data_IF_685363295983
#
_entry.id   IF_685363295983
#
_cell.length_a   1.000
_cell.length_b   1.000
_cell.length_c   1.000
_cell.angle_alpha   90.00
_cell.angle_beta   90.00
_cell.angle_gamma   90.00
#
_symmetry.space_group_name_H-M   'P 1'
#
loop_
_entity.id
_entity.type
_entity.pdbx_description
1 polymer ?
#
# COMPACT_ATOMS: atom_id res chain seq x y z
N UNK A 1 3.97 -51.37 -3.78
CA UNK A 1 3.34 -51.26 -4.36
C UNK A 1 2.74 -49.02 -4.56
N UNK A 2 3.03 -49.07 -5.58
CA UNK A 2 3.83 -47.47 -6.12
C UNK A 2 2.85 -46.60 -5.59
N UNK A 3 3.07 -45.55 -5.00
CA UNK A 3 2.10 -44.30 -4.54
C UNK A 3 2.63 -42.92 -6.06
N UNK A 4 1.89 -43.29 -6.37
CA UNK A 4 1.84 -42.04 -7.85
C UNK A 4 1.42 -40.73 -7.15
N UNK A 5 2.49 -39.70 -6.74
CA UNK A 5 2.19 -38.43 -6.58
C UNK A 5 1.93 -37.54 -7.74
N UNK A 6 0.65 -37.46 -8.25
CA UNK A 6 0.24 -36.66 -9.49
C UNK A 6 0.94 -34.89 -9.21
N UNK A 7 1.48 -34.40 -10.36
CA UNK A 7 2.51 -33.74 -10.60
C UNK A 7 1.39 -31.95 -9.97
N UNK A 8 1.65 -30.85 -8.76
CA UNK A 8 0.90 -29.95 -8.84
C UNK A 8 1.34 -29.17 -10.44
N UNK A 9 0.10 -29.53 -10.89
CA UNK A 9 0.23 -28.10 -12.34
C UNK A 9 0.13 -27.00 -11.48
N UNK A 10 1.18 -26.07 -11.67
CA UNK A 10 1.28 -24.65 -11.57
C UNK A 10 -0.02 -23.81 -12.02
N UNK A 11 -0.53 -22.95 -11.61
CA UNK A 11 -1.46 -21.98 -12.15
C UNK A 11 -0.66 -21.32 -13.57
N UNK A 12 -0.65 -21.82 -15.04
CA UNK A 12 -0.69 -20.88 -16.03
C UNK A 12 -1.66 -19.82 -15.80
N UNK A 13 -0.34 -18.57 -15.86
CA UNK A 13 -1.56 -17.42 -15.53
C UNK A 13 -1.48 -16.77 -16.70
N UNK A 14 -2.97 -17.33 -17.42
CA UNK A 14 -3.66 -16.85 -18.71
C UNK A 14 -3.24 -15.45 -18.93
N UNK A 15 -2.93 -15.08 -19.93
CA UNK A 15 -2.44 -13.68 -20.05
C UNK A 15 -3.07 -12.41 -20.51
N UNK A 16 -4.01 -11.82 -19.48
CA UNK A 16 -5.09 -11.10 -19.85
C UNK A 16 -5.44 -10.63 -21.47
N UNK A 17 -6.51 -10.22 -21.86
CA UNK A 17 -6.13 -9.96 -23.28
C UNK A 17 -6.44 -8.18 -23.24
N UNK A 18 -6.28 -7.49 -24.21
CA UNK A 18 -6.57 -6.20 -24.63
C UNK A 18 -7.62 -5.62 -23.49
N UNK A 19 -8.84 -6.38 -24.23
CA UNK A 19 -10.00 -5.84 -23.68
C UNK A 19 -10.16 -6.07 -22.09
N UNK A 20 -9.96 -7.49 -21.42
CA UNK A 20 -9.68 -7.68 -20.41
C UNK A 20 -9.58 -6.75 -19.73
N UNK A 21 -8.00 -6.35 -19.69
CA UNK A 21 -6.93 -4.93 -19.61
C UNK A 21 -7.48 -3.82 -19.25
N UNK A 22 -8.20 -3.59 -20.56
CA UNK A 22 -9.38 -2.25 -19.95
C UNK A 22 -10.65 -2.32 -19.39
N UNK A 23 -10.96 -3.45 -19.04
CA UNK A 23 -12.01 -3.42 -18.66
C UNK A 23 -11.83 -3.68 -17.02
N UNK A 24 -10.68 -3.97 -16.72
CA UNK A 24 -10.03 -3.96 -15.15
C UNK A 24 -9.69 -2.89 -14.46
N UNK A 25 -8.69 -2.13 -15.62
CA UNK A 25 -8.76 -0.65 -15.61
C UNK A 25 -9.59 0.07 -15.31
N UNK A 26 -10.96 0.25 -16.09
CA UNK A 26 -12.02 0.69 -16.11
C UNK A 26 -12.73 0.30 -14.52
N UNK A 27 -13.22 -0.68 -13.91
CA UNK A 27 -13.72 -0.94 -12.43
C UNK A 27 -13.04 -0.89 -11.54
N UNK A 28 -10.98 -0.90 -11.36
CA UNK A 28 -10.47 -0.61 -10.45
C UNK A 28 -10.45 1.13 -10.65
N UNK A 29 -10.42 1.88 -11.51
CA UNK A 29 -10.40 3.62 -11.55
C UNK A 29 -12.09 3.71 -11.07
N UNK A 30 -13.09 3.11 -11.18
CA UNK A 30 -14.39 3.33 -10.41
C UNK A 30 -14.16 3.21 -9.23
N UNK A 31 -13.89 2.05 -8.49
CA UNK A 31 -13.41 1.70 -7.04
C UNK A 31 -12.55 2.35 -6.45
N UNK A 32 -11.15 2.47 -7.09
CA UNK A 32 -10.61 4.00 -6.37
C UNK A 32 -11.30 5.34 -6.11
N UNK A 33 -11.87 5.49 -6.99
CA UNK A 33 -12.60 7.09 -6.71
C UNK A 33 -13.96 6.70 -6.23
N UNK A 34 -14.54 6.00 -5.83
CA UNK A 34 -15.04 5.71 -5.12
C UNK A 34 -14.93 5.72 -3.75
N UNK A 35 -13.75 4.61 -3.25
CA UNK A 35 -13.31 4.83 -2.01
C UNK A 35 -12.68 6.14 -1.66
N UNK A 36 -12.15 6.98 -2.50
CA UNK A 36 -11.50 8.38 -2.32
C UNK A 36 -12.96 9.42 -1.86
N UNK A 37 -14.18 9.44 -2.50
CA UNK A 37 -15.18 10.03 -1.99
C UNK A 37 -15.63 9.89 -1.02
N UNK A 38 -15.76 8.63 -1.00
CA UNK A 38 -16.69 8.11 0.67
C UNK A 38 -15.00 8.76 1.78
N UNK A 39 -14.14 8.42 1.54
CA UNK A 39 -12.92 8.87 2.95
C UNK A 39 -13.11 10.37 2.54
N UNK A 40 -12.89 11.10 1.32
CA UNK A 40 -13.21 12.72 1.74
C UNK A 40 -14.51 13.13 2.42
N UNK A 41 -15.63 12.61 1.78
CA UNK A 41 -16.96 12.90 2.56
C UNK A 41 -16.53 13.22 4.22
N UNK A 42 -16.02 11.71 4.43
CA UNK A 42 -15.59 11.00 6.05
C UNK A 42 -14.87 12.59 6.44
N UNK A 43 -13.41 12.46 6.09
CA UNK A 43 -12.56 13.53 6.37
C UNK A 43 -12.78 15.00 6.75
N UNK A 44 -14.04 15.21 5.58
CA UNK A 44 -14.79 16.52 5.55
C UNK A 44 -15.86 17.04 6.82
N UNK A 45 -16.40 15.48 7.11
CA UNK A 45 -17.39 15.44 8.34
C UNK A 45 -16.82 16.06 9.34
N UNK A 46 -15.49 15.13 9.60
CA UNK A 46 -14.76 15.33 10.69
C UNK A 46 -14.37 16.07 10.73
N UNK A 47 -13.49 16.93 10.10
CA UNK A 47 -13.30 18.09 10.01
C UNK A 47 -14.08 19.67 10.51
N UNK A 48 -15.39 19.08 10.16
CA UNK A 48 -16.35 20.36 10.28
C UNK A 48 -16.58 19.63 12.29
N UNK A 49 -16.83 18.73 12.50
CA UNK A 49 -17.40 18.26 13.79
C UNK A 49 -16.64 18.76 14.58
N UNK A 50 -14.75 18.48 14.47
CA UNK A 50 -13.91 19.22 15.28
C UNK A 50 -13.58 20.71 15.40
N UNK A 51 -14.49 21.71 14.74
CA UNK A 51 -14.31 22.63 14.29
C UNK A 51 -15.42 23.23 15.48
N UNK A 52 -16.54 22.36 15.61
CA UNK A 52 -17.55 22.97 16.51
C UNK A 52 -17.29 24.35 17.65
N UNK A 53 -17.48 25.66 17.11
CA UNK A 53 -17.90 26.78 17.51
C UNK A 53 -17.28 28.35 16.83
N UNK A 54 -16.56 27.90 15.94
CA UNK A 54 -16.33 28.98 14.87
C UNK A 54 -17.52 29.14 13.75
N UNK A 55 -18.15 29.89 13.24
CA UNK A 55 -18.48 30.47 12.37
C UNK A 55 -17.51 30.59 11.11
N UNK A 56 -16.65 29.96 11.13
CA UNK A 56 -15.73 30.22 9.96
C UNK A 56 -15.44 28.82 8.97
N UNK A 57 -14.92 28.90 7.67
CA UNK A 57 -14.55 28.69 6.88
C UNK A 57 -13.44 27.01 7.57
N UNK A 58 -13.83 25.88 7.36
CA UNK A 58 -13.13 24.56 7.53
C UNK A 58 -12.01 24.23 6.88
N UNK A 59 -10.99 24.54 6.53
CA UNK A 59 -9.83 23.83 5.56
C UNK A 59 -9.82 22.44 5.72
N UNK A 60 -10.62 20.89 5.01
CA UNK A 60 -10.35 19.77 5.30
C UNK A 60 -8.63 19.40 4.80
N UNK A 61 -8.22 18.26 5.48
CA UNK A 61 -6.86 18.26 5.41
C UNK A 61 -6.31 17.52 3.73
N UNK A 62 -5.36 17.90 3.41
CA UNK A 62 -5.07 17.64 1.71
C UNK A 62 -5.42 16.01 1.31
N UNK A 63 -5.82 14.82 2.43
CA UNK A 63 -6.09 13.98 1.41
C UNK A 63 -8.08 13.63 1.13
N UNK A 64 -8.55 14.94 2.29
CA UNK A 64 -9.54 14.80 2.14
C UNK A 64 -9.73 15.50 0.79
N UNK A 65 -9.06 16.68 0.62
CA UNK A 65 -9.37 17.61 -1.08
C UNK A 65 -8.54 17.09 -2.50
N UNK A 66 -7.45 15.79 -1.90
CA UNK A 66 -7.29 14.69 -3.05
C UNK A 66 -8.54 14.51 -4.22
N UNK A 67 -8.24 15.45 -5.60
CA UNK A 67 -8.86 14.95 -6.90
C UNK A 67 -9.40 16.21 -6.84
N UNK A 68 -9.14 17.48 -5.91
CA UNK A 68 -10.32 18.81 -6.23
C UNK A 68 -9.60 19.82 -7.19
N UNK A 69 -10.34 20.08 -8.02
CA UNK A 69 -9.20 21.10 -9.52
C UNK A 69 -8.69 22.38 -8.64
N UNK A 70 -7.37 22.25 -8.82
CA UNK A 70 -6.38 23.70 -8.07
C UNK A 70 -6.05 24.72 -9.75
N UNK A 71 -6.43 23.77 -10.98
CA UNK A 71 -6.09 24.11 -12.55
C UNK A 71 -7.35 23.85 -13.26
N UNK A 72 -7.14 24.17 -14.53
CA UNK A 72 -8.33 23.45 -15.30
C UNK A 72 -7.63 22.13 -15.43
N UNK A 73 -9.14 20.96 -15.38
CA UNK A 73 -9.23 19.47 -15.26
C UNK A 73 -8.80 19.40 -16.69
N UNK A 74 -8.04 18.44 -17.00
CA UNK A 74 -7.73 18.40 -18.01
C UNK A 74 -7.03 16.58 -18.49
N UNK A 75 -7.99 15.89 -19.18
CA UNK A 75 -7.78 14.50 -19.81
C UNK A 75 -6.38 14.48 -20.44
N UNK A 76 -5.49 13.52 -19.93
CA UNK A 76 -4.42 13.28 -20.84
C UNK A 76 -4.21 11.68 -21.42
N UNK A 77 -3.28 11.44 -22.00
CA UNK A 77 -2.80 10.59 -22.34
C UNK A 77 -1.41 10.30 -22.44
N UNK A 78 -0.84 8.96 -21.34
CA UNK A 78 0.02 8.46 -21.14
C UNK A 78 0.35 7.12 -21.89
N UNK A 79 0.76 7.33 -22.76
CA UNK A 79 0.91 5.95 -24.01
C UNK A 79 -0.78 5.69 -24.24
N UNK A 80 -1.09 4.32 -23.92
CA UNK A 80 -2.42 3.90 -23.51
C UNK A 80 -3.25 4.20 -22.79
N UNK A 81 -2.63 4.75 -21.81
CA UNK A 81 -3.57 4.85 -20.72
C UNK A 81 -3.76 6.62 -20.07
N UNK A 82 -4.74 6.36 -20.23
CA UNK A 82 -5.69 7.78 -19.67
C UNK A 82 -5.42 8.40 -18.06
N UNK A 83 -5.23 9.67 -17.72
CA UNK A 83 -5.01 10.13 -16.42
C UNK A 83 -5.82 12.05 -16.33
N UNK A 84 -5.93 12.62 -15.44
CA UNK A 84 -6.38 13.84 -15.08
C UNK A 84 -5.42 14.76 -14.80
N UNK A 85 -4.90 15.73 -14.91
CA UNK A 85 -4.23 16.91 -14.39
C UNK A 85 -5.26 17.47 -14.03
N UNK A 86 -4.37 19.20 -13.47
CA UNK A 86 -4.99 20.12 -12.73
C UNK A 86 -5.72 20.00 -11.78
N UNK A 87 -5.43 18.57 -11.05
CA UNK A 87 -6.10 17.89 -9.88
C UNK A 87 -4.90 18.30 -8.42
N UNK A 88 -5.95 18.48 -7.31
CA UNK A 88 -4.74 18.45 -5.85
C UNK A 88 -4.07 16.62 -6.00
N UNK A 89 -3.40 16.92 -5.26
CA UNK A 89 -2.69 15.24 -5.08
C UNK A 89 -1.84 15.50 -3.43
N UNK A 90 -2.50 14.43 -2.40
CA UNK A 90 -2.16 14.88 -1.42
C UNK A 90 -1.03 14.04 -1.11
N UNK A 91 -0.24 13.28 -1.95
CA UNK A 91 0.69 12.75 -1.81
C UNK A 91 0.90 11.57 -1.07
N UNK A 92 0.01 11.47 0.16
CA UNK A 92 -0.07 10.30 1.35
C UNK A 92 -0.19 8.51 0.65
N UNK A 93 0.83 8.09 0.98
CA UNK A 93 1.53 6.65 0.71
C UNK A 93 0.16 5.54 1.48
N UNK A 94 -0.51 6.01 2.03
CA UNK A 94 -1.86 5.52 3.47
C UNK A 94 -2.77 5.81 3.30
N UNK A 95 -3.59 6.88 3.18
CA UNK A 95 -4.87 7.21 3.33
C UNK A 95 -5.20 7.69 2.15
N UNK A 96 -4.91 7.89 0.62
CA UNK A 96 -5.11 8.21 -0.46
C UNK A 96 -5.23 6.92 -1.49
N UNK A 97 -6.55 6.32 -1.67
CA UNK A 97 -6.54 5.16 -2.30
C UNK A 97 -5.96 5.25 -3.90
N UNK A 98 -5.50 6.83 -4.28
CA UNK A 98 -5.14 7.12 -5.91
C UNK A 98 -3.74 7.37 -5.47
N UNK A 99 -3.16 7.94 -4.51
CA UNK A 99 -1.96 8.49 -4.31
C UNK A 99 -1.35 7.16 -3.94
N UNK A 100 -1.45 6.22 -2.67
CA UNK A 100 -1.05 5.17 -2.10
C UNK A 100 -0.45 4.23 -3.45
N UNK A 101 -1.30 3.97 -4.27
CA UNK A 101 -1.12 3.18 -5.25
C UNK A 101 0.22 3.49 -6.19
N UNK A 102 -0.09 4.91 -6.48
CA UNK A 102 1.06 5.85 -7.95
C UNK A 102 2.53 5.42 -7.17
N UNK A 103 2.39 6.00 -5.43
CA UNK A 103 3.61 6.20 -4.88
C UNK A 103 4.52 4.21 -4.49
N UNK A 104 3.34 3.88 -4.48
CA UNK A 104 3.58 2.43 -3.94
C UNK A 104 4.23 1.16 -5.08
N UNK A 105 4.05 1.62 -6.34
CA UNK A 105 4.30 1.40 -7.57
C UNK A 105 5.44 1.68 -7.50
N UNK A 106 5.79 3.20 -7.41
CA UNK A 106 7.19 3.29 -7.89
C UNK A 106 8.23 2.80 -6.81
N UNK A 107 8.00 2.72 -5.82
CA UNK A 107 9.11 2.27 -4.19
C UNK A 107 8.83 0.73 -4.97
N UNK A 108 8.10 -0.43 -5.14
CA UNK A 108 8.19 -1.60 -5.77
C UNK A 108 8.83 -1.51 -6.82
N UNK A 109 9.12 -0.41 -8.07
CA UNK A 109 9.90 -0.75 -8.79
C UNK A 109 11.51 -0.30 -7.99
N UNK A 110 11.84 0.45 -7.71
CA UNK A 110 12.95 0.33 -6.44
C UNK A 110 13.38 -0.72 -5.94
N UNK A 111 13.02 -1.54 -5.64
CA UNK A 111 13.15 -2.34 -4.48
C UNK A 111 13.29 -3.69 -5.40
N UNK A 112 12.45 -3.56 -6.73
CA UNK A 112 12.74 -4.50 -7.51
C UNK A 112 14.54 -4.56 -8.20
N UNK A 113 14.53 -3.30 -8.79
CA UNK A 113 15.60 -3.03 -9.28
C UNK A 113 17.10 -3.51 -8.14
N UNK A 114 16.55 -2.90 -6.93
CA UNK A 114 18.20 -3.41 -5.83
C UNK A 114 17.76 -4.84 -5.54
N UNK A 115 17.07 -5.73 -5.64
CA UNK A 115 16.87 -6.95 -5.32
C UNK A 115 17.53 -7.90 -6.95
N UNK A 116 16.81 -7.20 -7.96
CA UNK A 116 17.64 -7.66 -9.10
C UNK A 116 18.99 -7.43 -9.25
N UNK A 117 19.28 -6.38 -8.91
CA UNK A 117 20.98 -6.11 -8.63
C UNK A 117 21.69 -7.33 -7.83
N UNK A 118 21.51 -7.32 -6.52
CA UNK A 118 21.88 -7.81 -5.80
C UNK A 118 21.96 -9.24 -6.24
N UNK A 119 20.54 -9.99 -6.69
CA UNK A 119 20.61 -11.44 -6.97
C UNK A 119 21.84 -11.40 -8.25
N UNK A 120 22.10 -10.75 -8.97
CA UNK A 120 22.67 -10.79 -9.94
C UNK A 120 24.66 -10.67 -9.74
N UNK A 121 24.52 -10.36 -8.56
CA UNK A 121 25.72 -10.29 -8.27
C UNK A 121 26.20 -12.01 -7.47
N UNK A 122 24.92 -12.34 -7.47
CA UNK A 122 25.38 -14.20 -6.26
C UNK A 122 25.29 -13.89 -4.82
N UNK A 123 24.14 -13.05 -4.70
CA UNK A 123 24.06 -13.11 -3.32
C UNK A 123 22.65 -13.43 -2.92
N UNK A 124 21.98 -13.43 -1.49
CA UNK A 124 21.10 -14.06 -1.11
C UNK A 124 19.94 -12.63 -1.04
N UNK A 125 18.35 -13.10 -0.69
CA UNK A 125 17.50 -12.88 0.04
C UNK A 125 16.63 -13.44 0.95
N UNK A 126 16.23 -12.37 2.10
CA UNK A 126 15.45 -13.52 2.71
C UNK A 126 14.12 -12.22 3.09
N UNK A 127 13.23 -12.62 3.47
CA UNK A 127 12.00 -12.11 3.65
C UNK A 127 11.58 -12.19 5.04
N UNK A 128 11.40 -11.49 6.06
CA UNK A 128 11.18 -11.31 7.45
C UNK A 128 9.74 -10.92 7.85
N UNK A 129 8.94 -11.44 8.10
CA UNK A 129 7.66 -11.14 9.11
C UNK A 129 7.61 -10.64 10.44
N UNK A 130 7.60 -9.80 10.99
CA UNK A 130 8.01 -9.40 12.77
C UNK A 130 6.41 -8.54 13.14
N UNK A 131 6.05 -9.66 14.04
CA UNK A 131 4.84 -9.03 14.51
C UNK A 131 5.01 -9.76 16.19
N UNK A 132 3.94 -8.49 16.67
CA UNK A 132 4.10 -8.44 18.06
C UNK A 132 2.80 -8.59 18.72
N UNK A 133 2.14 -9.19 20.26
CA UNK A 133 0.80 -9.77 20.71
C UNK A 133 0.29 -8.27 20.86
N UNK A 134 -1.17 -8.13 20.84
CA UNK A 134 -1.95 -7.05 20.95
C UNK A 134 -3.18 -7.66 21.87
N UNK A 135 -4.39 -6.55 22.01
CA UNK A 135 -5.58 -6.62 22.46
C UNK A 135 -6.45 -6.34 21.62
N UNK A 136 -7.87 -7.27 21.08
CA UNK A 136 -8.65 -6.38 20.26
C UNK A 136 -9.00 -5.18 20.82
N UNK A 137 -9.11 -4.51 21.67
CA UNK A 137 -9.23 -3.19 22.20
C UNK A 137 -7.91 -2.29 22.19
N UNK A 138 -6.78 -2.28 21.28
CA UNK A 138 -5.95 -1.69 21.24
C UNK A 138 -5.90 -0.66 20.24
N UNK A 139 -5.72 0.68 20.08
CA UNK A 139 -6.26 1.33 19.62
C UNK A 139 -4.60 1.33 18.68
N UNK A 140 -4.96 1.61 17.18
CA UNK A 140 -3.92 1.53 15.98
C UNK A 140 -2.77 2.87 16.50
N UNK A 141 -2.69 3.94 16.89
CA UNK A 141 -1.56 4.48 17.07
C UNK A 141 -0.41 3.53 18.29
N UNK A 142 -1.75 3.07 19.44
CA UNK A 142 -0.58 2.49 20.05
C UNK A 142 0.48 1.41 19.43
N UNK A 143 -0.53 0.72 18.61
CA UNK A 143 0.45 -0.57 18.27
C UNK A 143 1.54 -0.13 17.02
N UNK A 144 1.13 1.30 16.53
CA UNK A 144 2.27 1.65 15.27
C UNK A 144 3.45 2.38 15.88
N UNK A 145 3.41 2.66 17.15
CA UNK A 145 3.99 3.48 18.23
C UNK A 145 5.42 2.50 18.82
N UNK A 146 4.32 1.04 19.29
CA UNK A 146 5.13 0.25 19.58
C UNK A 146 6.20 -0.53 18.54
N UNK A 147 5.60 -0.57 17.25
CA UNK A 147 6.07 -1.35 16.28
C UNK A 147 7.39 -0.71 15.86
N UNK A 148 7.35 0.60 15.89
CA UNK A 148 8.07 2.00 15.27
C UNK A 148 9.33 2.02 16.22
N UNK A 149 8.67 2.17 17.78
CA UNK A 149 10.08 2.57 18.81
C UNK A 149 10.93 0.89 18.82
N UNK A 150 10.09 -0.47 18.44
CA UNK A 150 11.11 -1.72 18.85
C UNK A 150 11.83 -1.46 17.41
N UNK A 151 11.01 -1.20 16.46
CA UNK A 151 12.56 -1.27 15.20
C UNK A 151 13.41 -0.44 15.06
N UNK A 152 12.95 0.53 15.66
CA UNK A 152 14.74 1.94 15.88
C UNK A 152 15.37 1.41 17.26
N UNK A 153 14.41 0.57 17.83
CA UNK A 153 16.03 0.01 18.72
C UNK A 153 16.45 -0.73 18.48
N UNK A 154 15.74 -1.48 17.55
CA UNK A 154 16.49 -3.21 17.31
C UNK A 154 17.98 -2.89 16.12
N UNK A 155 17.63 -1.74 15.48
CA UNK A 155 18.62 -0.91 14.20
C UNK A 155 19.69 -0.23 14.73
N UNK A 156 18.94 0.27 16.24
CA UNK A 156 20.96 0.52 16.78
C UNK A 156 21.43 -0.16 18.08
N UNK A 157 20.83 -1.24 17.81
CA UNK A 157 21.33 -2.14 19.13
C UNK A 157 22.44 -2.60 18.72
N UNK A 158 23.44 -3.41 19.52
CA UNK A 158 24.74 -4.00 19.31
C UNK A 158 24.45 -5.33 18.77
N UNK A 159 23.31 -6.00 19.66
CA UNK A 159 22.78 -7.68 18.75
C UNK A 159 22.76 -7.29 17.99
N UNK A 160 22.16 -6.42 16.82
CA UNK A 160 21.20 -6.33 15.59
C UNK A 160 22.97 -6.34 15.04
N UNK A 161 24.35 -5.80 14.99
CA UNK A 161 25.74 -5.49 14.15
C UNK A 161 25.78 -6.85 14.31
N UNK A 162 26.03 -7.75 15.71
CA UNK A 162 26.09 -9.05 15.82
C UNK A 162 25.35 -10.29 14.69
N UNK A 163 24.19 -10.18 14.67
CA UNK A 163 23.21 -10.65 13.67
C UNK A 163 23.72 -10.19 12.19
N UNK A 164 23.50 -9.64 12.18
CA UNK A 164 24.55 -8.64 10.72
C UNK A 164 25.59 -9.34 10.50
N UNK A 165 26.89 -9.17 10.76
CA UNK A 165 27.54 -9.79 10.99
C UNK A 165 27.72 -11.39 10.71
N UNK A 166 27.16 -12.34 11.43
CA UNK A 166 26.68 -13.48 11.30
C UNK A 166 25.97 -14.16 10.15
N UNK A 167 24.84 -13.60 9.84
CA UNK A 167 24.43 -13.50 8.73
C UNK A 167 24.68 -13.09 7.18
N UNK A 168 26.05 -12.24 7.08
CA UNK A 168 25.84 -11.32 6.34
C UNK A 168 25.38 -10.44 5.75
N UNK A 169 24.48 -9.72 6.45
CA UNK A 169 23.30 -8.67 5.88
C UNK A 169 23.85 -7.08 5.94
N UNK A 170 24.00 -6.86 4.69
CA UNK A 170 24.60 -5.52 4.34
C UNK A 170 22.89 -4.45 4.21
N UNK A 171 22.06 -4.66 3.78
CA UNK A 171 21.23 -3.88 3.43
C UNK A 171 19.59 -4.31 4.25
N UNK A 172 19.19 -3.63 4.27
CA UNK A 172 17.36 -3.96 4.33
C UNK A 172 16.43 -3.06 3.73
N UNK A 173 15.46 -3.38 3.71
CA UNK A 173 14.18 -2.62 3.09
C UNK A 173 12.96 -3.26 4.32
N UNK A 174 12.39 -2.18 4.57
CA UNK A 174 10.73 -2.82 5.43
C UNK A 174 9.85 -1.86 4.84
N UNK A 175 8.15 -2.53 5.12
CA UNK A 175 7.28 -1.89 5.28
C UNK A 175 6.46 -2.17 6.11
N UNK A 176 5.15 -1.62 6.30
CA UNK A 176 4.20 -1.74 7.39
C UNK A 176 3.12 -2.12 6.65
N UNK A 177 2.36 -3.77 7.34
CA UNK A 177 1.48 -3.93 7.07
C UNK A 177 0.45 -4.18 7.93
N UNK A 178 -0.88 -3.54 7.65
CA UNK A 178 -2.24 -2.96 8.88
C UNK A 178 -2.81 -3.30 8.11
N UNK A 179 -3.74 -4.22 9.00
CA UNK A 179 -4.95 -5.04 8.67
C UNK A 179 -6.13 -4.79 10.24
N UNK A 180 -7.04 -5.08 10.19
CA UNK A 180 -8.02 -5.19 11.29
C UNK A 180 -9.16 -6.09 10.98
N UNK A 181 -9.42 -6.61 12.03
CA UNK A 181 -10.42 -8.18 11.87
C UNK A 181 -11.44 -7.69 13.02
N UNK A 182 -12.80 -8.19 13.17
CA UNK A 182 -13.50 -8.02 14.08
C UNK A 182 -13.12 -8.89 15.51
N UNK A 183 -12.38 -9.90 15.59
CA UNK A 183 -12.14 -10.88 16.28
C UNK A 183 -10.86 -10.27 17.21
N UNK A 184 -9.87 -9.88 16.51
CA UNK A 184 -8.87 -9.17 17.48
C UNK A 184 -8.23 -7.77 16.93
N UNK A 185 -8.86 -7.08 16.59
CA UNK A 185 -8.67 -5.77 15.95
C UNK A 185 -7.99 -5.46 15.48
N UNK A 186 -6.75 -4.06 15.33
CA UNK A 186 -5.66 -3.69 14.50
C UNK A 186 -4.27 -4.69 14.65
N UNK A 187 -4.31 -5.24 13.53
CA UNK A 187 -3.18 -6.03 13.65
C UNK A 187 -2.06 -5.18 12.56
N UNK A 188 -0.79 -5.01 12.95
CA UNK A 188 0.58 -4.35 12.62
C UNK A 188 1.62 -4.89 12.43
N UNK A 189 1.91 -5.39 11.18
CA UNK A 189 3.63 -5.56 11.08
C UNK A 189 4.31 -5.50 10.36
N UNK A 190 5.48 -5.86 10.58
CA UNK A 190 7.33 -5.23 9.81
C UNK A 190 7.20 -6.41 8.82
N UNK A 191 6.91 -6.05 7.51
CA UNK A 191 7.78 -6.65 6.54
C UNK A 191 9.10 -6.08 5.96
N UNK A 192 10.07 -7.15 5.73
CA UNK A 192 11.30 -7.23 5.54
C UNK A 192 12.00 -7.94 4.56
N UNK A 193 12.54 -7.05 4.04
CA UNK A 193 13.41 -7.65 2.58
C UNK A 193 14.71 -7.31 3.37
N UNK A 194 15.11 -8.61 3.53
CA UNK A 194 16.82 -8.24 4.06
C UNK A 194 18.06 -9.34 2.86
N UNK A 195 19.38 -8.33 3.13
CA UNK A 195 19.91 -8.22 1.88
C UNK A 195 21.04 -9.41 1.93
N UNK A 196 21.41 -10.59 2.47
CA UNK A 196 22.40 -11.32 2.49
C UNK A 196 23.71 -11.69 1.88
N UNK A 197 24.97 -11.45 2.10
CA UNK A 197 26.20 -12.02 1.24
C UNK A 197 25.99 -13.61 0.83
N UNK A 198 25.25 -14.20 1.67
CA UNK A 198 25.24 -15.42 1.27
C UNK A 198 24.29 -15.61 0.10
N UNK A 199 23.70 -16.01 -0.94
CA UNK A 199 22.69 -16.58 -1.21
C UNK A 199 21.67 -17.99 -0.88
N UNK A 200 22.15 -18.72 0.36
CA UNK A 200 21.55 -19.50 0.93
C UNK A 200 21.41 -19.41 2.41
N UNK A 201 21.29 -18.26 2.98
CA UNK A 201 20.99 -18.35 4.54
C UNK A 201 20.50 -18.84 5.08
N UNK A 202 20.94 -19.79 6.36
CA UNK A 202 19.73 -20.36 7.57
C UNK A 202 18.96 -19.69 8.16
N UNK A 203 17.96 -19.87 7.55
CA UNK A 203 16.75 -18.95 7.69
C UNK A 203 16.06 -19.36 9.26
N UNK A 204 16.16 -20.63 9.34
CA UNK A 204 15.87 -21.07 10.96
C UNK A 204 16.64 -20.12 12.04
N UNK A 205 17.89 -20.55 11.95
CA UNK A 205 18.84 -19.96 13.21
C UNK A 205 18.28 -18.04 12.81
N UNK A 206 18.36 -17.84 11.70
CA UNK A 206 17.99 -15.95 11.83
C UNK A 206 16.89 -16.23 12.32
N UNK A 207 15.93 -16.70 11.93
CA UNK A 207 14.57 -16.51 12.72
C UNK A 207 14.45 -16.52 14.35
N UNK A 208 15.41 -18.10 14.89
CA UNK A 208 15.39 -17.32 16.51
C UNK A 208 16.31 -16.45 16.23
N UNK A 209 17.20 -16.07 16.13
CA UNK A 209 18.31 -14.75 16.74
C UNK A 209 17.44 -13.80 16.75
N UNK A 210 16.69 -13.24 15.76
CA UNK A 210 15.73 -12.38 15.33
C UNK A 210 14.90 -12.59 16.37
N UNK A 211 13.77 -13.62 16.66
CA UNK A 211 12.61 -13.35 17.47
C UNK A 211 13.28 -12.58 19.28
N UNK A 212 14.52 -13.68 19.50
CA UNK A 212 15.34 -12.99 20.55
C UNK A 212 15.70 -11.57 20.79
N UNK A 213 16.14 -10.98 19.58
CA UNK A 213 16.00 -9.61 19.39
C UNK A 213 14.55 -9.13 19.69
N UNK A 214 13.94 -9.08 18.73
CA UNK A 214 12.63 -8.30 18.61
C UNK A 214 11.72 -8.42 20.00
N UNK A 215 11.66 -9.84 20.96
CA UNK A 215 11.14 -9.93 22.31
C UNK A 215 11.58 -8.50 23.18
N UNK A 216 13.51 -9.17 23.34
CA UNK A 216 14.08 -8.06 23.73
C UNK A 216 13.63 -6.41 23.97
N UNK A 217 13.76 -5.84 22.50
CA UNK A 217 12.83 -4.45 22.24
C UNK A 217 11.45 -4.34 22.90
N UNK A 218 10.82 -5.71 22.12
CA UNK A 218 8.99 -5.59 22.36
C UNK A 218 9.25 -5.20 24.13
N UNK A 219 10.06 -5.96 24.95
CA UNK A 219 9.84 -5.72 26.72
C UNK A 219 10.36 -4.61 26.71
N UNK A 220 11.14 -3.78 26.36
CA UNK A 220 11.62 -2.21 26.42
C UNK A 220 10.63 -1.60 26.32
N UNK A 221 9.89 -1.68 25.50
CA UNK A 221 8.76 -0.74 25.06
C UNK A 221 7.34 -1.43 26.19
N UNK A 222 7.70 -1.74 26.87
CA UNK A 222 6.35 -2.05 27.86
C UNK A 222 5.45 -3.30 27.44
N UNK A 223 5.93 -4.05 26.21
CA UNK A 223 5.00 -5.15 25.16
C UNK A 223 5.32 -6.81 25.69
N UNK A 224 4.34 -7.41 25.63
CA UNK A 224 4.89 -9.22 26.18
C UNK A 224 5.43 -9.40 24.93
N UNK A 225 5.97 -10.82 25.29
CA UNK A 225 7.11 -11.45 23.80
C UNK A 225 5.77 -11.82 23.02
N UNK A 226 6.67 -11.96 22.13
CA UNK A 226 5.78 -12.98 20.68
C UNK A 226 6.23 -13.99 20.79
N UNK A 227 5.20 -14.65 20.51
CA UNK A 227 4.80 -16.63 20.33
C UNK A 227 5.90 -16.91 19.67
N UNK A 228 6.77 -18.11 19.59
CA UNK A 228 7.49 -18.96 18.81
C UNK A 228 7.52 -19.20 17.45
N UNK A 229 6.37 -19.18 17.69
CA UNK A 229 5.82 -19.94 15.55
C UNK A 229 5.24 -18.56 15.52
N UNK A 230 4.76 -17.33 15.76
CA UNK A 230 4.51 -16.39 14.88
C UNK A 230 4.78 -14.87 14.85
N UNK A 231 5.44 -15.01 15.93
CA UNK A 231 6.28 -13.23 16.49
C UNK A 231 7.37 -13.47 15.44
N UNK A 232 8.28 -13.98 14.92
CA UNK A 232 9.27 -13.61 13.69
C UNK A 232 8.94 -14.60 12.72
N UNK A 233 8.57 -14.69 11.61
CA UNK A 233 8.55 -15.23 10.38
C UNK A 233 10.13 -14.95 9.64
N UNK A 234 10.86 -16.39 9.00
CA UNK A 234 11.99 -15.67 8.83
C UNK A 234 12.08 -16.92 7.66
N UNK A 235 11.80 -16.37 5.93
CA UNK A 235 11.77 -17.39 4.87
C UNK A 235 12.94 -17.12 3.73
N UNK A 236 12.89 -17.79 2.76
CA UNK A 236 14.14 -17.74 1.53
C UNK A 236 13.11 -16.87 0.64
N UNK A 237 14.11 -16.59 -0.20
CA UNK A 237 13.19 -15.27 -1.30
C UNK A 237 13.63 -16.42 -2.27
N UNK A 238 12.82 -17.52 -2.58
CA UNK A 238 13.09 -18.60 -3.84
C UNK A 238 12.43 -17.80 -5.60
N UNK A 239 11.05 -16.81 -5.55
CA UNK A 239 11.10 -16.57 -6.76
C UNK A 239 12.24 -15.90 -7.16
N UNK A 240 11.84 -15.50 -8.80
CA UNK A 240 12.46 -14.80 -9.64
C UNK A 240 12.16 -13.32 -9.25
N UNK A 241 13.14 -12.53 -8.97
CA UNK A 241 13.37 -11.64 -8.85
C UNK A 241 12.55 -10.61 -9.18
N UNK A 242 11.96 -10.24 -10.17
CA UNK A 242 10.79 -9.53 -10.30
C UNK A 242 9.73 -9.61 -9.84
N UNK A 243 9.33 -10.34 -8.74
CA UNK A 243 8.16 -10.70 -7.40
C UNK A 243 8.54 -10.25 -6.20
N UNK A 244 9.92 -9.79 -5.97
CA UNK A 244 10.41 -8.92 -4.98
C UNK A 244 9.81 -7.99 -4.56
N UNK A 245 10.20 -6.85 -5.80
CA UNK A 245 8.98 -5.57 -5.26
C UNK A 245 7.55 -6.05 -4.76
N UNK A 246 6.76 -6.65 -5.38
CA UNK A 246 5.47 -7.26 -4.65
C UNK A 246 5.61 -7.89 -3.58
N UNK A 247 6.69 -8.44 -2.78
CA UNK A 247 6.72 -8.41 -1.11
C UNK A 247 6.23 -7.46 -0.61
N UNK A 248 6.78 -5.99 -0.65
CA UNK A 248 6.60 -5.25 0.28
C UNK A 248 5.98 -3.92 -0.36
N UNK A 249 5.33 -3.34 -1.83
CA UNK A 249 4.72 -2.68 -2.41
C UNK A 249 3.40 -2.85 -2.26
N UNK A 250 2.74 -4.05 -1.89
CA UNK A 250 1.08 -3.71 -2.16
C UNK A 250 0.64 -2.78 -1.25
N UNK A 251 -0.35 -2.16 -2.42
CA UNK A 251 -1.35 -1.27 -1.84
C UNK A 251 -1.73 -1.80 -0.48
N UNK A 252 -2.26 -1.07 0.01
CA UNK A 252 -2.85 -1.24 1.77
C UNK A 252 -4.19 -2.02 1.41
N UNK A 253 -4.77 -2.49 0.44
CA UNK A 253 -5.94 -3.94 -0.15
C UNK A 253 -5.36 -5.16 -0.66
N UNK A 254 -4.01 -4.70 -0.97
CA UNK A 254 -3.80 -6.32 -1.62
C UNK A 254 -2.44 -7.01 -0.56
N UNK A 255 -2.42 -6.10 0.87
CA UNK A 255 -1.24 -6.49 1.53
C UNK A 255 -1.78 -8.21 2.31
N UNK A 256 -2.86 -8.54 2.47
CA UNK A 256 -3.28 -9.82 2.76
C UNK A 256 -3.16 -10.88 1.91
N UNK A 257 -2.99 -10.50 0.91
CA UNK A 257 -3.06 -12.05 -0.11
C UNK A 257 -1.88 -13.22 -0.41
N UNK A 258 -0.43 -12.88 -0.55
CA UNK A 258 0.53 -13.92 -0.88
C UNK A 258 0.96 -14.24 0.46
N UNK A 259 1.61 -13.41 1.13
CA UNK A 259 3.02 -12.99 1.91
C UNK A 259 2.41 -13.63 3.63
N UNK A 260 1.11 -13.39 4.25
CA UNK A 260 1.26 -14.59 4.90
C UNK A 260 0.24 -15.43 5.31
N UNK A 261 0.01 -15.37 3.41
CA UNK A 261 -0.74 -16.81 3.24
C UNK A 261 -0.56 -17.95 2.92
N UNK A 262 1.09 -18.03 2.83
CA UNK A 262 2.31 -19.29 2.77
C UNK A 262 1.55 -20.12 3.96
N UNK A 263 1.16 -20.12 4.86
CA UNK A 263 1.59 -20.47 5.90
C UNK A 263 -0.54 -20.97 6.52
N UNK A 264 -0.83 -20.30 5.71
CA UNK A 264 -2.54 -20.92 6.31
C UNK A 264 -3.65 -20.93 4.81
N UNK A 265 -3.39 -22.11 4.48
CA UNK A 265 -4.58 -22.65 3.95
C UNK A 265 -5.39 -23.58 4.50
N UNK A 266 -7.01 -22.14 5.52
CA UNK A 266 -7.83 -22.30 6.33
C UNK A 266 -7.62 -21.27 7.14
N UNK A 267 -8.25 -19.65 6.79
CA UNK A 267 -9.00 -18.98 7.92
C UNK A 267 -9.81 -18.39 6.93
N UNK A 268 -11.43 -19.01 7.56
CA UNK A 268 -12.72 -18.43 6.85
C UNK A 268 -12.81 -17.27 7.58
N UNK A 269 -11.98 -16.67 8.72
CA UNK A 269 -12.51 -15.15 8.83
C UNK A 269 -11.70 -14.01 8.06
N UNK A 270 -12.71 -13.14 8.24
CA UNK A 270 -12.34 -11.65 7.32
C UNK A 270 -11.64 -10.74 7.78
N UNK A 271 -10.32 -10.54 7.49
CA UNK A 271 -9.60 -9.44 7.98
C UNK A 271 -9.75 -8.54 6.71
N UNK A 272 -9.86 -6.97 7.08
CA UNK A 272 -9.80 -6.05 6.79
C UNK A 272 -8.49 -5.63 6.17
N UNK A 273 -8.35 -4.91 4.97
CA UNK A 273 -7.24 -4.11 4.76
C UNK A 273 -8.19 -2.47 4.74
N UNK A 274 -6.77 -1.66 5.11
CA UNK A 274 -7.95 -0.16 5.84
C UNK A 274 -8.50 0.31 4.47
N UNK A 275 -7.94 0.08 3.15
CA UNK A 275 -8.87 0.58 2.05
C UNK A 275 -10.45 -0.02 1.91
N UNK A 276 -10.48 -1.65 1.87
CA UNK A 276 -11.72 -2.19 2.38
C UNK A 276 -12.76 -1.33 2.82
N UNK A 277 -12.43 -0.82 4.23
CA UNK A 277 -13.30 -0.05 5.11
C UNK A 277 -14.25 0.99 4.23
N UNK A 278 -13.54 1.51 3.37
CA UNK A 278 -14.50 2.68 2.26
C UNK A 278 -15.19 1.43 1.22
N UNK A 279 -15.29 0.05 1.16
CA UNK A 279 -16.16 -0.40 0.18
C UNK A 279 -17.55 -0.97 0.82
N UNK A 280 -18.60 -0.83 0.03
CA UNK A 280 -19.85 -1.44 0.40
C UNK A 280 -20.01 -2.57 1.37
N UNK A 281 -19.26 -3.69 0.60
CA UNK A 281 -19.67 -5.03 1.71
C UNK A 281 -19.02 -4.89 2.71
N UNK A 282 -17.52 -4.06 2.87
CA UNK A 282 -17.28 -3.81 4.85
C UNK A 282 -17.90 -2.95 5.11
N UNK A 283 -18.52 -2.17 4.98
CA UNK A 283 -19.65 -1.17 5.66
C UNK A 283 -20.85 -1.75 5.48
N UNK A 284 -21.58 -2.90 5.19
CA UNK A 284 -22.69 -3.78 4.91
C UNK A 284 -22.14 -4.65 6.17
N UNK A 285 -21.42 -5.15 6.19
CA UNK A 285 -20.84 -6.06 7.51
C UNK A 285 -20.54 -5.54 8.90
N UNK A 286 -19.90 -4.82 8.93
CA UNK A 286 -19.25 -3.84 10.28
C UNK A 286 -20.23 -2.55 10.66
N UNK A 287 -21.13 -1.94 10.06
CA UNK A 287 -22.12 -0.83 9.41
C UNK A 287 -21.13 0.01 9.76
N UNK A 288 -21.92 1.04 9.03
CA UNK A 288 -21.58 2.13 7.97
C UNK A 288 -20.40 3.55 9.79
N UNK A 289 -21.02 3.30 11.07
CA UNK A 289 -20.94 4.07 12.01
C UNK A 289 -19.05 3.37 12.16
N UNK A 290 -18.98 2.10 12.35
CA UNK A 290 -17.72 1.49 12.72
C UNK A 290 -17.09 1.11 11.43
N UNK A 291 -16.93 1.34 10.04
CA UNK A 291 -16.07 1.71 9.10
C UNK A 291 -15.54 3.00 8.91
N UNK A 292 -16.89 4.09 9.21
CA UNK A 292 -16.22 5.37 9.43
C UNK A 292 -15.19 5.18 10.91
N UNK A 293 -15.38 5.17 11.86
CA UNK A 293 -14.35 4.75 13.06
C UNK A 293 -13.22 4.39 12.87
N UNK A 294 -13.08 3.42 12.20
CA UNK A 294 -11.97 2.81 12.11
C UNK A 294 -10.83 3.34 10.93
N UNK A 295 -11.82 4.03 9.59
CA UNK A 295 -10.97 4.91 8.87
C UNK A 295 -10.59 6.04 9.77
N UNK A 296 -11.12 6.44 9.96
CA UNK A 296 -10.61 7.93 10.59
C UNK A 296 -9.46 7.97 11.44
N UNK A 297 -9.47 6.66 12.14
CA UNK A 297 -8.55 6.00 13.14
C UNK A 297 -7.03 5.77 12.75
N UNK A 298 -7.12 5.15 11.55
CA UNK A 298 -6.34 4.52 10.54
C UNK A 298 -5.50 5.77 9.88
N UNK A 299 -6.56 6.91 8.95
CA UNK A 299 -6.06 7.93 8.65
C UNK A 299 -5.34 8.74 9.92
N UNK A 300 -5.44 8.99 10.97
CA UNK A 300 -5.26 9.44 12.47
C UNK A 300 -3.50 8.76 12.41
N UNK A 301 -3.45 7.85 12.52
CA UNK A 301 -2.35 6.65 13.19
C UNK A 301 -1.22 6.79 12.16
N UNK A 302 -1.84 6.58 11.04
CA UNK A 302 -0.40 6.88 9.75
C UNK A 302 -0.34 7.84 9.41
N UNK A 303 -0.68 9.20 9.54
CA UNK A 303 -0.33 10.68 9.25
C UNK A 303 1.15 10.48 9.71
N UNK A 304 1.69 11.16 8.68
CA UNK A 304 3.58 11.79 8.46
C UNK A 304 4.00 10.19 8.77
N UNK A 305 3.91 9.29 8.27
CA UNK A 305 4.30 7.67 8.67
C UNK A 305 4.87 7.58 7.25
N UNK A 306 5.83 7.17 7.39
CA UNK A 306 6.86 6.43 5.68
C UNK A 306 6.27 5.43 5.24
N UNK A 307 5.38 4.76 4.91
CA UNK A 307 5.31 3.53 4.46
C UNK A 307 6.26 2.26 4.36
N UNK A 308 7.57 2.93 3.14
CA UNK A 308 8.44 1.96 3.36
C UNK A 308 9.70 2.95 3.23
N UNK A 309 10.61 2.01 4.41
CA UNK A 309 12.11 2.58 4.35
C UNK A 309 13.37 1.78 4.26
N UNK A 310 14.03 2.11 3.68
CA UNK A 310 15.54 1.27 3.66
C UNK A 310 16.50 1.55 5.13
N UNK A 311 17.57 0.45 4.99
CA UNK A 311 18.76 1.05 5.41
C UNK A 311 19.51 1.86 5.30
N UNK A 312 20.72 2.45 5.51
CA UNK A 312 21.34 3.68 5.03
C UNK A 312 22.36 3.09 3.69
N UNK A 313 22.63 3.53 2.52
CA UNK A 313 23.49 3.33 1.53
C UNK A 313 22.85 2.52 0.05
N UNK A 314 21.69 1.27 1.08
CA UNK A 314 20.96 0.43 -0.04
C UNK A 314 20.72 1.22 -1.18
N UNK A 315 20.41 2.54 -1.65
CA UNK A 315 19.46 2.91 -2.70
C UNK A 315 21.53 3.56 -3.30
N UNK A 316 22.15 4.05 -3.00
CA UNK A 316 23.67 4.65 -3.56
C UNK A 316 24.32 3.36 -3.91
N UNK A 317 24.42 2.52 -3.51
CA UNK A 317 25.17 1.07 -3.93
C UNK A 317 24.39 0.12 -4.50
N UNK A 318 23.06 -0.15 -4.59
CA UNK A 318 22.25 -1.08 -5.87
C UNK A 318 21.23 -0.38 -6.53
N UNK A 319 21.04 1.16 -6.30
CA UNK A 319 19.94 1.80 -7.52
C UNK A 319 20.77 3.02 -8.26
N UNK A 320 21.74 3.65 -7.30
CA UNK A 320 22.50 4.76 -8.02
C UNK A 320 21.66 6.35 -8.16
N UNK A 321 20.25 6.61 -7.99
CA UNK A 321 19.84 7.30 -7.56
C UNK A 321 19.14 7.80 -6.81
N UNK A 322 18.93 9.69 -6.26
CA UNK A 322 18.33 10.18 -5.24
C UNK A 322 16.76 9.55 -5.15
N UNK A 323 16.65 9.28 -3.61
CA UNK A 323 15.29 8.58 -3.12
C UNK A 323 13.91 10.50 -3.38
N UNK A 324 13.11 9.90 -4.76
CA UNK A 324 12.19 10.80 -4.65
C UNK A 324 10.95 11.08 -3.70
N UNK A 325 10.85 12.03 -3.26
CA UNK A 325 9.58 12.33 -2.40
C UNK A 325 8.61 11.51 -3.44
N UNK A 326 7.72 11.42 -1.86
CA UNK A 326 6.43 11.14 -2.69
C UNK A 326 5.44 11.83 -3.39
N UNK A 327 5.71 13.57 -3.38
CA UNK A 327 5.12 14.62 -4.29
C UNK A 327 5.76 14.58 -5.49
N UNK A 328 7.23 14.38 -5.71
CA UNK A 328 7.92 14.47 -6.83
C UNK A 328 7.16 13.11 -7.67
N UNK A 329 7.12 11.51 -6.76
CA UNK A 329 6.56 10.25 -7.55
C UNK A 329 5.02 10.54 -8.11
N UNK A 330 4.85 11.27 -7.54
CA UNK A 330 2.82 11.97 -7.85
C UNK A 330 3.10 12.95 -8.92
N UNK A 331 4.43 13.69 -8.72
CA UNK A 331 4.12 14.84 -9.77
C UNK A 331 4.79 14.25 -10.92
N UNK A 332 5.22 13.78 -11.11
CA UNK A 332 5.92 12.65 -12.37
C UNK A 332 5.13 12.21 -13.10
N UNK A 333 3.53 11.92 -12.87
CA UNK A 333 2.54 11.31 -13.71
C UNK A 333 1.86 12.74 -14.41
N UNK A 334 2.44 13.47 -14.72
CA UNK A 334 1.58 14.60 -15.38
C UNK A 334 2.42 14.99 -16.95
N UNK A 335 2.87 13.79 -16.86
CA UNK A 335 3.22 14.18 -18.62
C UNK A 335 2.81 13.77 -19.78
N UNK A 336 1.58 13.60 -19.99
CA UNK A 336 0.62 13.26 -20.89
C UNK A 336 0.33 13.94 -21.88
N UNK A 337 -0.35 13.79 -23.02
CA UNK A 337 -0.61 14.14 -24.26
C UNK A 337 -1.77 14.89 -23.53
N UNK A 338 -2.34 15.98 -23.91
CA UNK A 338 -3.63 16.66 -23.16
C UNK A 338 -4.51 15.89 -24.48
N UNK A 339 -5.85 15.84 -24.01
CA UNK A 339 -6.61 15.16 -24.93
C UNK A 339 -8.15 16.53 -24.56
N UNK A 340 -8.79 16.07 -23.46
CA UNK A 340 -10.65 17.04 -23.36
C UNK A 340 -9.77 17.92 -22.09
N UNK A 341 -9.89 19.02 -22.54
CA UNK A 341 -10.28 20.27 -21.05
C UNK A 341 -11.70 19.94 -20.72
N UNK A 342 -11.74 19.45 -19.00
CA UNK A 342 -13.24 19.43 -18.66
C UNK A 342 -13.13 20.54 -17.83
N UNK A 343 -14.32 21.80 -18.11
CA UNK A 343 -14.90 22.39 -17.11
C UNK A 343 -14.98 22.54 -15.50
N UNK A 344 -14.66 23.38 -15.06
CA UNK A 344 -14.19 22.62 -13.58
C UNK A 344 -15.69 22.24 -12.80
N UNK A 345 -16.77 23.06 -13.52
CA UNK A 345 -18.23 22.75 -13.30
C UNK A 345 -18.53 20.72 -13.39
N UNK A 346 -18.11 21.14 -14.27
CA UNK A 346 -18.61 19.34 -14.99
C UNK A 346 -17.73 18.56 -14.22
N UNK A 347 -16.34 18.58 -13.95
CA UNK A 347 -15.51 17.97 -13.52
C UNK A 347 -15.98 17.78 -12.11
N UNK A 348 -16.67 18.66 -11.50
CA UNK A 348 -17.07 18.84 -10.04
C UNK A 348 -18.30 17.63 -10.15
N UNK A 349 -19.08 17.43 -11.04
CA UNK A 349 -20.42 16.73 -11.15
C UNK A 349 -19.86 15.19 -11.42
N UNK A 350 -18.71 15.10 -12.23
CA UNK A 350 -18.11 14.18 -12.95
C UNK A 350 -17.27 13.53 -12.02
N UNK A 351 -16.77 14.18 -10.79
CA UNK A 351 -16.07 13.49 -9.76
C UNK A 351 -17.72 13.16 -8.74
N UNK A 352 -18.15 13.42 -8.41
CA UNK A 352 -19.70 12.70 -7.96
C UNK A 352 -20.07 11.39 -8.77
N UNK A 353 -19.89 11.10 -9.90
CA UNK A 353 -19.93 9.44 -10.53
C UNK A 353 -19.10 8.86 -11.18
N UNK A 354 -18.09 8.30 -9.98
CA UNK A 354 -16.86 7.37 -10.57
C UNK A 354 -17.23 6.27 -11.85
N UNK A 355 -18.00 6.01 -11.79
CA UNK A 355 -18.63 4.82 -13.19
C UNK A 355 -18.39 5.44 -14.00
N UNK A 356 -19.32 7.01 -14.54
CA UNK A 356 -19.17 7.57 -15.93
C UNK A 356 -17.93 8.60 -16.17
N UNK A 357 -17.29 8.59 -14.47
CA UNK A 357 -15.96 9.19 -15.21
C UNK A 357 -15.20 8.14 -15.65
N UNK A 358 -15.30 6.88 -15.18
CA UNK A 358 -14.36 5.22 -15.22
C UNK A 358 -14.52 4.81 -16.88
N UNK A 359 -16.03 5.57 -17.14
CA UNK A 359 -16.38 4.86 -18.70
C UNK A 359 -15.94 6.00 -19.76
N UNK A 360 -15.79 7.33 -19.15
CA UNK A 360 -15.09 8.25 -20.25
C UNK A 360 -13.48 7.97 -20.63
N UNK A 361 -12.95 7.95 -19.19
CA UNK A 361 -11.67 7.31 -19.44
C UNK A 361 -11.30 6.36 -20.46
N UNK A 362 -12.16 5.07 -20.05
CA UNK A 362 -12.13 4.17 -21.22
C UNK A 362 -12.27 4.61 -22.74
N UNK A 363 -13.25 5.40 -23.11
CA UNK A 363 -13.21 5.88 -24.24
C UNK A 363 -11.86 6.82 -25.19
N UNK A 364 -11.53 7.64 -23.75
CA UNK A 364 -10.14 8.32 -24.65
C UNK A 364 -8.94 7.26 -24.45
N UNK A 365 -9.03 6.00 -23.73
CA UNK A 365 -8.38 4.78 -24.18
C UNK A 365 -8.48 4.17 -25.64
N UNK A 366 -9.62 3.90 -25.98
CA UNK A 366 -10.11 3.20 -26.91
C UNK A 366 -9.95 4.12 -28.51
N UNK A 367 -9.82 5.74 -28.20
CA UNK A 367 -9.42 6.47 -29.31
C UNK A 367 -11.27 7.02 -29.67
N UNK A 368 -12.11 6.44 -28.68
CA UNK A 368 -13.33 6.80 -28.92
C UNK A 368 -13.63 8.30 -28.28
N UNK A 369 -12.46 9.47 -28.86
CA UNK A 369 -12.45 10.74 -28.01
C UNK A 369 -14.25 11.35 -28.51
N UNK A 370 -14.63 11.58 -29.85
CA UNK A 370 -16.21 12.53 -29.54
C UNK A 370 -16.89 11.92 -28.83
N UNK A 371 -17.43 10.65 -28.45
CA UNK A 371 -18.09 9.97 -27.79
C UNK A 371 -17.59 10.55 -26.19
N UNK A 372 -16.73 10.46 -25.60
CA UNK A 372 -16.21 11.34 -24.72
C UNK A 372 -16.76 13.10 -24.34
N UNK A 373 -16.61 13.17 -25.22
CA UNK A 373 -16.63 14.70 -25.63
C UNK A 373 -18.05 15.10 -25.18
N UNK A 374 -18.81 14.21 -26.12
CA UNK A 374 -20.04 14.34 -25.96
C UNK A 374 -20.79 14.50 -24.37
N UNK A 375 -20.53 13.33 -24.26
CA UNK A 375 -20.80 12.32 -22.47
C UNK A 375 -20.23 13.49 -21.59
N UNK A 376 -19.56 14.14 -22.10
CA UNK A 376 -18.99 14.95 -20.78
C UNK A 376 -20.36 16.39 -20.71
N UNK A 377 -19.76 17.12 -22.32
CA UNK A 377 -20.89 18.36 -22.59
C UNK A 377 -22.14 18.32 -21.94
N UNK A 378 -23.04 16.57 -22.08
CA UNK A 378 -24.45 16.51 -21.54
C UNK A 378 -24.28 17.00 -20.07
N UNK A 379 -23.43 16.49 -19.51
CA UNK A 379 -23.89 16.78 -17.52
C UNK A 379 -23.80 18.48 -17.18
N UNK A 380 -23.73 19.63 -18.22
CA UNK A 380 -24.41 20.88 -17.93
C UNK A 380 -25.62 21.16 -18.65
N UNK A 381 -25.97 20.03 -18.74
CA UNK A 381 -27.54 19.83 -19.39
C UNK A 381 -28.49 19.56 -18.32
N UNK A 382 -28.24 18.98 -17.32
CA UNK A 382 -28.72 18.57 -16.41
C UNK A 382 -28.88 19.03 -14.87
#
# INVERSE_FOLDING_TARGET
>A
MTDNAAPQTTPTTRTRTPLQRLEDRRDWRQRQWERRNRSSAWLIDEAVKQADDALGFVKPSRIARCGWPIGKPTIQLIGHTASITGLEHCASPWACPICSTIIRAARAKDLQQAADAWTQAGHGLVFATLTRPHTKAEPLVTGMDMIGGAWMAITASHQWRTIKQAYGIRHWARSLEITWNPRSGWHVHIHMLVFTDNPHTDCKAMQVDMLDLWNRQLERQGSRQAGKRHGVIVLPVTTTPAQVGGYMSKPPDSIGSEITRMDNKTSRKQSFAPFQLLDPDAIDELGAGTARRLWLEYVNATRGQRSITWSRKLRSELIGMPERTDQQIIDDTTHGTDVIDIPTGQYRQLKRSPSLMAYIMSRIETGEIPLAEDIINDIDNK
#
